data_IF_119176876253
#
_entry.id   IF_119176876253
#
_cell.length_a   1.000
_cell.length_b   1.000
_cell.length_c   1.000
_cell.angle_alpha   90.00
_cell.angle_beta   90.00
_cell.angle_gamma   90.00
#
_symmetry.space_group_name_H-M   'P 1'
#
loop_
_entity.id
_entity.type
_entity.pdbx_description
1 polymer ?
#
# COMPACT_ATOMS: atom_id res chain seq x y z
N UNK A 1 31.62 7.30 -15.07
CA UNK A 1 31.55 6.86 -13.55
C UNK A 1 31.69 7.98 -12.64
N UNK A 2 32.68 8.90 -12.72
CA UNK A 2 32.75 9.91 -11.74
C UNK A 2 31.31 10.94 -11.16
N UNK A 3 30.65 11.21 -12.67
CA UNK A 3 29.80 12.34 -12.67
C UNK A 3 28.06 11.57 -11.92
N UNK A 4 28.45 10.61 -11.88
CA UNK A 4 27.19 9.55 -11.05
C UNK A 4 27.90 9.74 -9.57
N UNK A 5 28.80 9.33 -8.99
CA UNK A 5 29.29 9.62 -7.74
C UNK A 5 29.05 11.13 -7.14
N UNK A 6 29.21 12.30 -7.50
CA UNK A 6 29.25 13.09 -7.69
C UNK A 6 27.96 13.65 -7.35
N UNK A 7 27.10 13.12 -8.30
CA UNK A 7 25.94 13.73 -8.14
C UNK A 7 24.80 12.95 -6.79
N UNK A 8 25.45 11.77 -6.89
CA UNK A 8 24.64 10.76 -5.35
C UNK A 8 24.95 11.18 -4.51
N UNK A 9 26.79 11.51 -3.85
CA UNK A 9 26.63 12.45 -2.66
C UNK A 9 26.31 13.49 -2.59
N UNK A 10 26.59 14.67 -3.73
CA UNK A 10 25.77 15.77 -3.48
C UNK A 10 24.43 15.56 -3.35
N UNK A 11 23.57 14.99 -3.47
CA UNK A 11 22.10 14.68 -2.89
C UNK A 11 21.93 14.46 -1.70
N UNK A 12 22.61 13.57 -0.94
CA UNK A 12 23.57 13.07 -0.01
C UNK A 12 23.45 14.03 0.99
N UNK A 13 24.55 15.14 0.67
CA UNK A 13 25.03 16.14 1.37
C UNK A 13 23.82 17.44 1.86
N UNK A 14 23.01 17.38 0.87
CA UNK A 14 22.23 18.60 0.46
C UNK A 14 21.24 17.72 1.40
N UNK A 15 20.91 16.50 1.33
CA UNK A 15 19.33 15.78 2.50
C UNK A 15 20.17 16.21 3.76
N UNK A 16 21.45 15.86 4.07
CA UNK A 16 21.92 16.24 5.46
C UNK A 16 21.83 17.37 6.05
N UNK A 17 22.08 18.44 5.08
CA UNK A 17 21.87 19.63 5.44
C UNK A 17 20.38 20.15 6.12
N UNK A 18 19.33 19.47 5.05
CA UNK A 18 18.18 19.85 5.52
C UNK A 18 17.72 19.15 6.79
N UNK A 19 18.07 18.52 7.15
CA UNK A 19 17.88 17.16 8.59
C UNK A 19 18.04 18.79 10.16
N UNK A 20 18.76 19.48 9.90
CA UNK A 20 18.96 20.55 10.51
C UNK A 20 17.75 21.44 10.87
N UNK A 21 16.82 21.13 10.00
CA UNK A 21 15.77 22.38 9.80
C UNK A 21 14.37 21.69 10.73
N UNK A 22 13.42 21.98 10.62
CA UNK A 22 12.18 21.77 11.30
C UNK A 22 11.63 21.41 10.08
N UNK A 23 11.62 20.39 9.37
CA UNK A 23 11.48 19.34 8.26
C UNK A 23 11.66 18.41 8.25
N UNK A 24 10.64 17.06 8.63
CA UNK A 24 10.95 15.62 8.39
C UNK A 24 10.90 15.28 7.17
N UNK A 25 12.31 14.58 6.10
CA UNK A 25 12.04 13.83 5.15
C UNK A 25 12.20 12.32 4.92
N UNK A 26 11.13 12.22 4.00
CA UNK A 26 11.06 10.65 3.80
C UNK A 26 11.66 10.13 2.58
N UNK A 27 12.42 8.99 2.27
CA UNK A 27 12.75 8.48 1.18
C UNK A 27 12.52 7.04 0.86
N UNK A 28 11.71 6.43 0.08
CA UNK A 28 12.01 5.27 -0.41
C UNK A 28 12.28 5.01 -1.91
N UNK A 29 12.81 4.41 -2.05
CA UNK A 29 13.50 4.03 -3.46
C UNK A 29 13.25 2.23 -3.46
N UNK A 30 12.45 1.63 -4.37
CA UNK A 30 12.92 0.16 -4.52
C UNK A 30 12.79 -0.22 -6.26
N UNK A 31 13.73 -1.26 -6.40
CA UNK A 31 13.79 -1.74 -7.70
C UNK A 31 13.98 -3.35 -7.67
N UNK A 32 12.56 -4.00 -8.41
CA UNK A 32 12.60 -5.10 -8.86
C UNK A 32 12.40 -5.80 -9.65
N UNK A 33 13.38 -7.25 -10.06
CA UNK A 33 13.40 -7.84 -11.11
C UNK A 33 12.57 -8.93 -10.96
N UNK A 34 11.60 -8.78 -11.84
CA UNK A 34 10.21 -10.07 -11.32
C UNK A 34 10.20 -11.34 -13.17
N UNK A 35 10.25 -12.49 -12.75
CA UNK A 35 10.18 -13.40 -13.83
C UNK A 35 9.17 -13.97 -13.37
N UNK A 36 8.07 -13.88 -14.34
CA UNK A 36 7.00 -15.27 -14.80
C UNK A 36 7.81 -16.34 -15.08
N UNK A 37 8.14 -17.42 -14.14
CA UNK A 37 9.30 -18.85 -14.44
C UNK A 37 8.16 -19.58 -15.06
N UNK A 38 6.96 -19.98 -14.57
CA UNK A 38 6.11 -21.03 -15.65
C UNK A 38 4.82 -20.91 -15.04
N UNK A 39 3.43 -20.66 -15.76
CA UNK A 39 2.64 -20.53 -16.07
C UNK A 39 1.77 -19.39 -16.27
N UNK A 40 0.52 -18.74 -15.49
CA UNK A 40 -0.22 -17.77 -16.38
C UNK A 40 -0.26 -17.26 -17.69
N UNK A 41 -0.10 -15.92 -18.43
CA UNK A 41 -0.52 -15.85 -19.62
C UNK A 41 0.58 -15.94 -20.66
N UNK A 42 1.76 -15.84 -20.32
CA UNK A 42 3.20 -16.26 -20.63
C UNK A 42 4.34 -15.71 -19.74
N UNK A 43 5.73 -16.98 -19.52
CA UNK A 43 6.72 -16.87 -19.07
C UNK A 43 7.37 -15.32 -19.99
N UNK A 44 8.12 -14.89 -18.78
CA UNK A 44 8.54 -13.46 -19.79
C UNK A 44 9.49 -12.89 -17.90
N UNK A 45 10.39 -11.84 -18.37
CA UNK A 45 10.87 -10.59 -16.94
C UNK A 45 10.46 -9.65 -17.10
N UNK A 46 10.33 -8.93 -16.04
CA UNK A 46 9.98 -7.15 -16.22
C UNK A 46 10.84 -6.76 -15.04
N UNK A 47 10.72 -5.59 -14.88
CA UNK A 47 11.61 -4.69 -14.24
C UNK A 47 10.64 -3.43 -13.80
N UNK A 48 10.52 -3.15 -12.69
CA UNK A 48 9.66 -2.48 -12.02
C UNK A 48 10.36 -1.36 -11.62
N UNK A 49 10.59 0.15 -11.02
CA UNK A 49 11.10 0.76 -10.77
C UNK A 49 10.39 1.92 -9.70
N UNK A 50 10.54 2.38 -8.27
CA UNK A 50 9.61 2.63 -7.40
C UNK A 50 10.13 4.05 -6.54
N UNK A 51 9.95 4.88 -6.30
CA UNK A 51 10.59 6.24 -5.60
C UNK A 51 9.97 7.05 -5.12
N UNK A 52 9.49 7.68 -3.87
CA UNK A 52 9.22 8.75 -3.02
C UNK A 52 10.14 9.53 -2.49
N UNK A 53 9.50 10.83 -2.87
CA UNK A 53 10.17 11.97 -1.69
C UNK A 53 9.07 12.58 -1.01
N UNK A 54 9.04 12.42 0.29
CA UNK A 54 7.88 13.32 1.12
C UNK A 54 8.50 14.39 1.92
N UNK A 55 7.91 15.17 2.31
CA UNK A 55 8.44 16.46 3.36
C UNK A 55 7.21 16.52 4.29
N UNK A 56 7.41 16.32 5.68
CA UNK A 56 6.78 16.52 6.30
C UNK A 56 7.20 18.06 7.28
N UNK A 57 6.24 19.17 7.48
CA UNK A 57 6.07 20.35 8.25
C UNK A 57 5.49 20.66 9.26
N UNK A 58 6.32 20.63 10.21
CA UNK A 58 5.04 20.53 11.49
C UNK A 58 4.83 22.54 11.78
N UNK A 59 4.05 22.83 11.85
CA UNK A 59 3.39 24.20 12.17
C UNK A 59 3.82 24.86 13.44
N UNK A 60 4.23 23.96 14.75
CA UNK A 60 4.59 24.11 15.73
C UNK A 60 6.51 24.66 16.01
N UNK A 61 6.93 23.65 15.33
CA UNK A 61 8.31 23.74 14.66
C UNK A 61 8.99 24.80 14.07
N UNK A 62 7.86 25.42 13.36
CA UNK A 62 8.05 26.57 12.57
C UNK A 62 7.83 27.44 13.29
N UNK A 63 7.32 27.41 14.71
CA UNK A 63 6.92 29.04 15.13
C UNK A 63 5.78 29.75 14.42
N UNK A 64 4.87 28.90 14.17
CA UNK A 64 3.39 29.23 13.75
C UNK A 64 1.93 28.85 14.54
N UNK A 65 1.53 28.12 14.95
CA UNK A 65 0.39 27.45 15.59
C UNK A 65 0.78 25.86 15.92
N UNK A 66 -0.16 25.58 17.13
CA UNK A 66 -0.01 24.51 17.64
C UNK A 66 -0.60 23.39 16.56
N UNK A 67 -0.11 22.40 16.54
CA UNK A 67 -0.65 20.56 16.40
C UNK A 67 -0.99 20.92 14.93
N UNK A 68 -0.74 21.70 14.14
CA UNK A 68 -0.36 21.76 12.61
C UNK A 68 0.36 21.16 11.41
N UNK A 69 0.54 19.97 10.75
CA UNK A 69 1.10 19.50 10.18
C UNK A 69 0.84 19.56 8.23
N UNK A 70 1.37 19.70 7.66
CA UNK A 70 1.13 19.90 6.14
C UNK A 70 2.37 18.66 5.58
N UNK A 71 2.21 18.03 4.60
CA UNK A 71 2.89 17.27 4.10
C UNK A 71 2.54 17.02 2.72
N UNK A 72 3.61 16.76 1.61
CA UNK A 72 3.86 16.80 0.72
C UNK A 72 4.81 15.76 0.13
N UNK A 73 3.97 14.71 -0.44
CA UNK A 73 4.75 13.24 -1.08
C UNK A 73 4.65 13.24 -2.68
N UNK A 74 5.97 13.16 -3.28
CA UNK A 74 5.70 13.35 -4.59
C UNK A 74 6.55 11.81 -4.62
N UNK A 75 5.98 10.73 -6.06
CA UNK A 75 6.20 9.74 -6.56
C UNK A 75 6.77 9.60 -7.87
N UNK A 76 7.81 8.27 -8.13
CA UNK A 76 7.88 8.15 -9.36
C UNK A 76 7.45 6.62 -9.57
N UNK A 77 7.16 6.35 -10.68
CA UNK A 77 7.34 4.76 -11.19
C UNK A 77 7.70 4.45 -12.16
N UNK A 78 8.86 3.52 -12.93
CA UNK A 78 8.77 3.18 -14.16
C UNK A 78 8.90 1.58 -14.27
N UNK A 79 7.99 1.02 -15.15
CA UNK A 79 8.32 -0.58 -16.01
C UNK A 79 7.45 -1.22 -16.43
N UNK A 80 7.30 -2.43 -16.40
CA UNK A 80 5.96 -2.84 -16.85
C UNK A 80 4.81 -3.56 -16.57
N UNK A 81 3.84 -4.21 -17.04
CA UNK A 81 3.27 -4.44 -16.10
C UNK A 81 2.50 -6.07 -15.74
N UNK A 82 3.75 -6.60 -14.93
CA UNK A 82 3.59 -8.28 -15.32
C UNK A 82 2.63 -9.34 -14.98
N UNK A 83 1.98 -8.12 -14.10
CA UNK A 83 0.73 -9.13 -13.86
C UNK A 83 -0.59 -9.24 -14.73
N UNK A 84 -0.37 -7.45 -15.61
CA UNK A 84 -1.24 -8.15 -16.40
C UNK A 84 -0.85 -8.34 -17.89
N UNK A 85 0.52 -8.54 -18.23
CA UNK A 85 1.25 -8.97 -19.50
C UNK A 85 2.19 -10.37 -19.43
N UNK A 86 1.66 -11.00 -17.82
CA UNK A 86 2.83 -12.03 -17.92
C UNK A 86 1.49 -13.42 -16.91
N UNK A 87 1.55 -13.00 -16.00
CA UNK A 87 0.62 -13.55 -15.14
C UNK A 87 -0.85 -14.00 -15.33
N UNK A 88 -1.39 -13.17 -15.44
CA UNK A 88 -3.35 -12.49 -15.42
C UNK A 88 -3.93 -12.75 -14.09
N UNK A 89 -2.99 -12.26 -12.93
CA UNK A 89 -3.55 -12.39 -11.46
C UNK A 89 -3.97 -10.95 -11.63
N UNK A 90 -4.96 -10.80 -10.03
CA UNK A 90 -6.15 -9.82 -9.61
C UNK A 90 -5.56 -8.98 -8.53
N UNK A 91 -4.62 -10.21 -8.07
CA UNK A 91 -3.76 -9.83 -6.80
C UNK A 91 -2.82 -9.21 -6.91
N UNK A 92 -2.21 -8.79 -8.23
CA UNK A 92 -1.53 -7.87 -8.17
C UNK A 92 -0.26 -8.37 -7.72
N UNK A 93 1.26 -9.39 -8.35
CA UNK A 93 2.31 -9.67 -7.89
C UNK A 93 3.12 -8.71 -7.20
N UNK A 94 3.54 -7.84 -7.12
CA UNK A 94 3.93 -6.70 -7.04
C UNK A 94 3.37 -5.35 -6.66
N UNK A 95 3.39 -4.87 -5.40
CA UNK A 95 2.69 -4.06 -5.04
C UNK A 95 3.67 -2.46 -5.17
N UNK A 96 4.40 -2.65 -6.00
CA UNK A 96 4.62 -1.36 -7.16
C UNK A 96 4.88 -1.53 -8.63
N UNK A 97 3.87 -1.81 -8.80
CA UNK A 97 3.67 -2.35 -10.48
C UNK A 97 2.34 -0.52 -10.79
N UNK A 98 2.74 -0.13 -11.49
CA UNK A 98 1.91 0.97 -11.63
C UNK A 98 2.17 1.86 -13.23
N UNK A 99 3.62 1.12 -14.18
CA UNK A 99 3.68 1.44 -15.49
C UNK A 99 4.75 3.19 -15.18
N UNK A 100 4.72 3.73 -15.84
CA UNK A 100 5.59 4.71 -15.88
C UNK A 100 5.18 6.36 -15.41
N UNK A 101 4.86 6.42 -14.81
CA UNK A 101 4.68 8.02 -13.90
C UNK A 101 5.57 8.78 -13.07
N UNK A 102 5.37 10.08 -12.91
CA UNK A 102 5.83 11.10 -12.16
C UNK A 102 4.58 11.92 -11.64
N UNK A 103 4.57 11.98 -10.22
CA UNK A 103 3.31 12.35 -9.68
C UNK A 103 3.72 13.33 -8.11
N UNK A 104 2.69 13.63 -8.22
CA UNK A 104 2.05 14.23 -6.40
C UNK A 104 0.82 12.64 -6.13
N UNK A 105 1.90 11.95 -4.90
CA UNK A 105 1.13 10.84 -4.12
C UNK A 105 0.75 11.29 -3.18
N UNK A 106 1.00 12.39 -2.46
CA UNK A 106 0.13 12.97 -1.16
C UNK A 106 0.53 14.28 -1.26
N UNK A 107 -0.79 15.02 -0.85
CA UNK A 107 -0.75 16.65 -0.49
C UNK A 107 -1.92 16.67 0.79
N UNK A 108 -1.75 17.00 2.03
CA UNK A 108 -2.67 17.03 2.64
C UNK A 108 -1.65 17.80 3.91
N UNK A 109 -3.20 18.84 4.56
CA UNK A 109 -2.90 19.16 5.94
C UNK A 109 -3.82 18.50 7.14
N UNK A 110 -2.86 18.41 8.12
CA UNK A 110 -3.64 17.98 9.29
C UNK A 110 -3.41 18.50 10.21
N UNK A 111 -4.90 18.94 11.12
CA UNK A 111 -4.81 19.98 12.24
C UNK A 111 -5.09 18.79 13.72
N UNK A 112 -4.49 18.79 14.26
CA UNK A 112 -4.86 18.52 16.03
C UNK A 112 -5.79 19.49 16.50
N UNK A 113 -7.20 19.60 16.70
CA UNK A 113 -8.11 20.00 17.78
C UNK A 113 -8.35 19.98 18.56
N UNK A 114 -7.94 19.14 19.17
CA UNK A 114 -7.74 18.49 20.69
C UNK A 114 -6.72 17.47 20.59
N UNK A 115 -6.39 17.03 21.88
CA UNK A 115 -5.17 15.82 22.12
C UNK A 115 -5.70 14.27 21.79
N UNK A 116 -6.73 14.53 21.43
CA UNK A 116 -7.58 13.02 20.86
C UNK A 116 -8.73 13.40 19.39
N UNK A 117 -8.30 14.56 19.07
CA UNK A 117 -9.55 14.77 18.03
C UNK A 117 -8.29 15.25 17.06
N UNK A 118 -7.78 14.78 15.45
CA UNK A 118 -7.32 15.56 14.51
C UNK A 118 -8.04 15.21 13.09
N UNK A 119 -8.20 16.31 12.39
CA UNK A 119 -8.94 16.67 11.30
C UNK A 119 -7.76 16.70 10.05
N UNK A 120 -7.60 15.51 8.80
CA UNK A 120 -6.96 15.45 7.42
C UNK A 120 -7.63 16.32 6.18
N UNK A 121 -7.38 17.05 6.12
CA UNK A 121 -7.85 17.31 4.20
C UNK A 121 -6.94 17.53 3.38
N UNK A 122 -7.18 17.17 2.20
CA UNK A 122 -6.29 17.29 0.80
C UNK A 122 -6.27 16.03 -0.05
N UNK A 123 -5.01 15.64 -0.92
CA UNK A 123 -4.66 14.79 -1.62
C UNK A 123 -4.01 13.24 -0.56
N UNK A 124 -4.99 12.50 -0.51
CA UNK A 124 -4.43 11.07 0.30
C UNK A 124 -4.65 9.90 -0.28
N UNK A 125 -3.99 8.86 0.38
CA UNK A 125 -3.75 7.74 0.32
C UNK A 125 -4.64 6.79 0.85
N UNK A 126 -5.96 6.31 0.19
CA UNK A 126 -6.71 5.38 1.38
C UNK A 126 -5.75 4.44 2.36
N UNK A 127 -5.23 3.70 1.76
CA UNK A 127 -4.36 2.91 2.33
C UNK A 127 -2.81 3.60 3.42
N UNK A 128 -2.28 4.70 3.43
CA UNK A 128 -2.00 5.50 4.18
C UNK A 128 -2.54 4.87 5.64
N UNK A 129 -3.71 5.40 5.78
CA UNK A 129 -4.35 5.70 6.68
C UNK A 129 -5.48 4.16 7.35
N UNK A 130 -5.91 3.45 6.53
CA UNK A 130 -7.32 2.37 6.63
C UNK A 130 -6.10 1.34 6.16
N UNK A 131 -7.06 -0.01 6.55
CA UNK A 131 -6.45 -1.19 6.81
C UNK A 131 -4.72 -1.54 6.69
N UNK A 132 -3.92 -0.66 7.48
CA UNK A 132 -2.79 -0.75 7.53
C UNK A 132 -2.64 -1.66 8.66
N UNK A 133 -1.17 -2.61 8.36
CA UNK A 133 -1.07 -3.64 9.58
C UNK A 133 0.23 -3.76 9.22
N UNK A 134 1.17 -3.96 9.80
CA UNK A 134 3.04 -3.69 10.11
C UNK A 134 3.71 -4.94 10.00
N UNK A 135 2.98 -6.27 10.43
CA UNK A 135 3.57 -7.29 9.90
C UNK A 135 3.20 -7.89 8.25
N UNK A 136 1.98 -7.50 7.74
CA UNK A 136 1.73 -7.85 6.60
C UNK A 136 2.55 -6.77 5.48
N UNK A 137 2.91 -5.48 5.90
CA UNK A 137 4.16 -5.07 5.19
C UNK A 137 5.19 -5.12 4.62
N UNK A 138 5.62 -6.82 5.37
CA UNK A 138 7.05 -7.15 4.75
C UNK A 138 6.78 -7.63 3.71
N UNK A 139 5.45 -8.23 2.99
CA UNK A 139 5.04 -8.74 1.82
C UNK A 139 5.18 -8.32 0.21
N UNK A 140 5.30 -8.34 -0.90
CA UNK A 140 5.78 -8.02 -1.83
C UNK A 140 4.22 -7.75 -2.45
N UNK A 141 3.35 -8.81 -2.75
CA UNK A 141 1.64 -8.86 -2.97
C UNK A 141 0.93 -7.80 -2.59
N UNK A 142 0.39 -7.02 -3.43
CA UNK A 142 -0.46 -5.80 -3.49
C UNK A 142 -1.47 -6.72 -2.33
N UNK A 143 -2.20 -7.68 -2.29
CA UNK A 143 -3.02 -7.99 -1.60
C UNK A 143 -3.00 -7.98 0.19
N UNK A 144 -1.37 -8.21 0.33
CA UNK A 144 -1.08 -8.25 2.11
C UNK A 144 -1.42 -6.70 2.33
N UNK A 145 -1.42 -5.53 1.33
CA UNK A 145 -1.44 -4.16 2.10
C UNK A 145 -2.70 -3.64 1.71
N UNK A 146 -3.71 -4.11 1.00
CA UNK A 146 -4.87 -3.12 1.03
C UNK A 146 -5.57 -4.57 0.41
N UNK A 147 -7.41 -5.28 0.80
CA UNK A 147 -7.67 -5.92 0.38
C UNK A 147 -8.19 -5.59 -1.47
N UNK A 148 -8.42 -6.63 -1.70
CA UNK A 148 -9.01 -6.55 -3.08
C UNK A 148 -10.67 -6.46 -3.20
N UNK A 149 -11.67 -6.82 -2.07
CA UNK A 149 -12.66 -6.57 -1.68
C UNK A 149 -13.07 -5.03 -1.85
N UNK A 150 -12.29 -4.12 -1.93
CA UNK A 150 -12.21 -2.68 -2.01
C UNK A 150 -11.36 -2.06 -3.58
N UNK A 151 -10.50 -2.60 -3.43
CA UNK A 151 -9.26 -2.34 -4.62
C UNK A 151 -10.22 -2.84 -6.01
N UNK A 152 -10.35 -4.07 -5.66
CA UNK A 152 -11.02 -4.60 -7.12
C UNK A 152 -12.12 -4.49 -7.70
N UNK A 153 -13.42 -3.62 -6.47
CA UNK A 153 -14.79 -3.71 -6.72
C UNK A 153 -15.55 -2.32 -7.30
N UNK A 154 -14.54 -1.18 -6.06
CA UNK A 154 -14.87 0.47 -6.27
C UNK A 154 -13.78 1.31 -6.39
N UNK A 155 -12.26 0.92 -6.68
CA UNK A 155 -11.62 1.19 -7.40
C UNK A 155 -11.05 2.69 -5.93
N UNK A 156 -10.65 2.53 -4.84
CA UNK A 156 -10.56 3.53 -4.36
C UNK A 156 -8.90 4.15 -4.31
N UNK A 157 -8.69 5.45 -3.68
CA UNK A 157 -8.02 6.03 -3.98
C UNK A 157 -6.48 5.92 -3.20
N UNK A 158 -5.82 4.85 -3.94
CA UNK A 158 -4.68 3.71 -3.32
C UNK A 158 -3.58 3.83 -4.60
N UNK A 159 -2.41 3.85 -3.99
CA UNK A 159 -1.56 3.96 -5.03
C UNK A 159 -1.47 3.04 -5.76
N UNK A 160 -0.67 3.82 -7.25
CA UNK A 160 -0.32 4.79 -7.41
C UNK A 160 -1.56 6.18 -7.69
N UNK A 161 -2.63 6.12 -7.37
CA UNK A 161 -3.46 7.21 -7.42
C UNK A 161 -4.20 7.80 -6.03
N UNK A 162 -4.30 8.84 -5.79
CA UNK A 162 -4.77 9.29 -4.40
C UNK A 162 -5.72 10.45 -5.04
N UNK A 163 -6.89 10.64 -4.17
CA UNK A 163 -7.58 11.24 -3.99
C UNK A 163 -8.52 12.61 -3.16
N UNK A 164 -9.08 13.31 -3.49
CA UNK A 164 -9.02 14.30 -2.33
C UNK A 164 -9.97 14.05 -1.02
N UNK A 165 -9.77 14.22 0.24
CA UNK A 165 -10.34 13.53 1.21
C UNK A 165 -10.54 14.31 2.67
N UNK A 166 -11.10 14.37 3.21
CA UNK A 166 -11.47 14.82 4.53
C UNK A 166 -11.18 13.57 5.86
N UNK A 167 -10.66 13.29 6.19
CA UNK A 167 -10.72 12.28 7.63
C UNK A 167 -10.52 12.98 8.72
N UNK A 168 -11.14 11.88 9.80
CA UNK A 168 -11.14 12.28 11.55
C UNK A 168 -11.09 11.48 12.35
N UNK A 169 -9.90 11.60 13.02
CA UNK A 169 -9.23 10.59 14.16
C UNK A 169 -10.13 11.14 15.65
N UNK A 170 -10.16 9.94 16.12
CA UNK A 170 -10.72 10.08 17.59
C UNK A 170 -9.76 8.86 18.67
N UNK A 171 -8.90 9.54 19.05
CA UNK A 171 -8.60 8.78 20.06
C UNK A 171 -9.38 8.68 21.32
N UNK A 172 -10.22 7.88 21.47
CA UNK A 172 -11.23 7.57 22.79
C UNK A 172 -10.48 6.88 23.86
N UNK A 173 -9.47 6.31 24.05
CA UNK A 173 -8.62 5.68 24.73
C UNK A 173 -7.39 5.49 24.16
N UNK A 174 -6.13 5.18 25.26
CA UNK A 174 -4.94 4.89 24.83
C UNK A 174 -4.90 3.39 24.14
N UNK A 175 -5.58 2.53 24.20
CA UNK A 175 -6.05 1.39 23.56
C UNK A 175 -7.19 1.31 22.60
N UNK A 176 -7.84 2.25 22.32
CA UNK A 176 -9.03 2.43 21.32
C UNK A 176 -8.60 3.67 20.42
N UNK A 177 -9.03 3.69 19.29
CA UNK A 177 -9.30 4.71 18.33
C UNK A 177 -10.39 4.44 17.50
N UNK A 178 -10.79 5.60 16.79
CA UNK A 178 -11.66 5.46 15.77
C UNK A 178 -11.16 6.18 14.32
N UNK A 179 -11.29 6.02 13.28
CA UNK A 179 -11.23 6.79 12.25
C UNK A 179 -12.35 7.28 11.01
N UNK A 180 -12.90 7.97 10.98
CA UNK A 180 -13.99 7.95 9.49
C UNK A 180 -13.43 9.02 8.56
N UNK A 181 -13.86 8.64 7.30
CA UNK A 181 -13.17 9.59 6.29
C UNK A 181 -14.63 9.64 5.06
N UNK A 182 -14.22 10.45 4.17
CA UNK A 182 -15.22 10.66 2.75
C UNK A 182 -13.50 11.17 1.44
N UNK A 183 -13.76 10.51 0.91
CA UNK A 183 -12.70 10.77 -0.29
C UNK A 183 -14.26 10.83 -1.94
N UNK A 184 -13.20 11.85 -2.47
CA UNK A 184 -14.10 11.48 -3.97
C UNK A 184 -14.22 10.26 -4.53
N UNK A 185 -15.46 10.25 -4.71
CA UNK A 185 -15.57 8.78 -5.59
C UNK A 185 -15.51 8.13 -6.53
N UNK A 186 -14.54 9.49 -7.56
CA UNK A 186 -13.87 9.33 -8.78
C UNK A 186 -12.07 9.83 -8.45
N UNK A 187 -11.76 8.28 -9.10
CA UNK A 187 -10.32 8.37 -9.07
C UNK A 187 -10.01 8.94 -10.91
N UNK A 188 -8.98 10.00 -11.01
CA UNK A 188 -8.43 10.37 -12.46
C UNK A 188 -7.31 9.62 -12.95
N UNK A 189 -7.30 8.59 -13.99
CA UNK A 189 -6.32 8.29 -14.35
C UNK A 189 -4.98 8.91 -14.88
N UNK A 190 -4.28 8.76 -14.69
CA UNK A 190 -2.90 9.12 -16.01
C UNK A 190 -3.36 9.25 -17.30
N UNK A 191 -3.50 10.63 -17.63
CA UNK A 191 -3.51 10.74 -19.09
C UNK A 191 -2.92 12.27 -19.50
N UNK A 192 -2.86 12.85 -20.61
CA UNK A 192 -2.44 13.72 -21.11
C UNK A 192 -2.81 14.88 -20.29
N UNK A 193 -4.58 14.92 -19.88
CA UNK A 193 -5.09 16.05 -19.43
C UNK A 193 -4.87 15.89 -17.49
N UNK A 194 -4.13 14.70 -16.85
CA UNK A 194 -3.43 14.09 -15.74
C UNK A 194 -2.61 13.49 -15.59
N UNK A 195 -1.27 14.13 -16.33
CA UNK A 195 0.13 13.53 -16.27
C UNK A 195 0.62 13.78 -14.61
N UNK A 196 0.03 14.33 -13.74
CA UNK A 196 0.85 14.38 -12.61
C UNK A 196 -0.07 14.17 -11.10
N UNK A 197 -1.18 13.32 -11.55
CA UNK A 197 -2.41 13.24 -10.77
C UNK A 197 -2.82 14.71 -9.83
N UNK A 198 -2.69 15.90 -10.68
CA UNK A 198 -3.13 16.98 -10.28
C UNK A 198 -4.96 17.35 -10.55
N UNK A 199 -5.70 16.38 -11.01
CA UNK A 199 -6.85 16.78 -11.81
C UNK A 199 -7.56 16.72 -10.76
N UNK A 200 -8.83 17.17 -9.71
CA UNK A 200 -9.26 16.95 -8.98
C UNK A 200 -10.85 17.64 -8.89
N UNK A 201 -11.28 17.08 -8.87
CA UNK A 201 -12.87 17.39 -9.16
C UNK A 201 -13.94 16.76 -8.05
N UNK A 202 -14.81 17.52 -7.73
CA UNK A 202 -15.88 16.93 -6.56
C UNK A 202 -17.18 17.71 -7.30
N UNK A 203 -17.72 16.20 -7.31
CA UNK A 203 -19.33 16.27 -8.33
C UNK A 203 -20.24 15.10 -7.45
N UNK A 204 -21.72 15.72 -7.63
CA UNK A 204 -22.50 14.79 -7.07
C UNK A 204 -22.88 13.81 -7.77
N UNK A 205 -22.26 13.13 -8.99
CA UNK A 205 -22.41 12.57 -9.79
C UNK A 205 -21.47 11.43 -9.62
N UNK A 206 -19.92 11.83 -9.16
CA UNK A 206 -19.38 11.22 -8.42
C UNK A 206 -19.25 10.44 -7.54
N UNK A 207 -20.09 11.04 -6.60
CA UNK A 207 -20.11 10.70 -5.04
C UNK A 207 -19.34 10.53 -4.05
N UNK A 208 -19.33 9.93 -3.22
CA UNK A 208 -18.16 9.86 -2.09
C UNK A 208 -18.06 8.35 -2.26
N UNK A 209 -16.50 8.33 -1.77
CA UNK A 209 -16.47 6.72 -1.15
C UNK A 209 -16.03 7.24 0.13
N UNK A 210 -16.78 6.63 1.08
CA UNK A 210 -17.31 6.74 2.99
C UNK A 210 -16.55 5.90 3.40
N UNK A 211 -15.47 5.85 4.32
CA UNK A 211 -14.88 4.69 5.16
C UNK A 211 -15.05 5.11 6.87
N UNK A 212 -15.15 3.95 7.56
CA UNK A 212 -14.98 4.08 9.46
C UNK A 212 -14.05 2.88 9.91
N UNK A 213 -13.24 3.36 10.83
CA UNK A 213 -12.30 2.07 11.11
C UNK A 213 -12.19 2.40 13.02
N UNK A 214 -12.56 1.29 13.02
CA UNK A 214 -12.39 1.00 14.68
C UNK A 214 -11.00 0.15 15.26
N UNK A 215 -10.39 0.67 15.94
CA UNK A 215 -9.09 -0.13 15.99
C UNK A 215 -8.75 0.15 17.58
N UNK A 216 -8.72 -1.62 17.94
CA UNK A 216 -8.25 -1.95 19.41
C UNK A 216 -6.98 -2.66 19.54
N UNK A 217 -6.18 -1.03 20.06
CA UNK A 217 -4.55 -1.55 20.43
C UNK A 217 -3.94 -1.83 21.65
N UNK A 218 -3.95 -3.16 22.18
CA UNK A 218 -3.56 -3.18 23.14
C UNK A 218 -2.30 -4.45 23.37
N UNK A 219 -2.40 -5.08 24.50
CA UNK A 219 -0.77 -6.12 24.60
C UNK A 219 -1.22 -7.38 23.84
N UNK A 220 -2.85 -7.66 23.77
CA UNK A 220 -2.97 -8.72 22.97
C UNK A 220 -3.40 -9.15 21.46
N UNK A 221 -2.57 -7.48 20.84
CA UNK A 221 -2.48 -7.27 19.52
C UNK A 221 -3.11 -6.02 19.16
N UNK A 222 -2.86 -5.83 17.47
CA UNK A 222 -3.41 -4.66 17.29
C UNK A 222 -4.74 -5.33 16.15
N UNK A 223 -5.72 -5.21 16.48
CA UNK A 223 -7.12 -5.04 15.53
C UNK A 223 -7.60 -3.85 14.93
N UNK A 224 -8.65 -4.22 13.86
CA UNK A 224 -9.39 -3.56 13.47
C UNK A 224 -10.60 -3.61 12.59
N UNK A 225 -11.33 -3.20 13.12
CA UNK A 225 -12.99 -3.59 12.45
C UNK A 225 -13.63 -2.52 11.45
N UNK A 226 -13.20 -2.45 10.38
CA UNK A 226 -13.58 -0.99 9.42
C UNK A 226 -14.72 -1.92 8.01
N UNK A 227 -14.79 -0.54 7.16
CA UNK A 227 -16.26 -0.52 6.37
C UNK A 227 -15.79 0.32 5.51
N UNK A 228 -16.54 0.59 4.15
CA UNK A 228 -17.24 1.41 3.24
C UNK A 228 -18.51 1.69 2.74
N UNK A 229 -18.30 2.29 1.87
CA UNK A 229 -19.44 2.83 1.11
C UNK A 229 -19.68 3.98 -0.07
N UNK A 230 -19.33 3.49 -1.22
CA UNK A 230 -19.22 3.92 -2.26
C UNK A 230 -20.67 4.54 -2.62
N UNK A 231 -21.18 5.89 -2.48
CA UNK A 231 -22.53 6.49 -2.74
C UNK A 231 -22.75 6.24 -4.10
N UNK A 232 -22.08 6.54 -5.33
CA UNK A 232 -22.41 6.91 -6.78
C UNK A 232 -22.67 5.05 -7.21
N UNK A 233 -21.70 4.54 -6.74
CA UNK A 233 -21.81 2.96 -7.01
C UNK A 233 -22.88 1.85 -6.26
N UNK A 234 -23.54 2.76 -5.16
CA UNK A 234 -23.97 2.04 -4.12
C UNK A 234 -23.39 0.80 -3.79
N UNK A 235 -21.74 0.99 -3.55
CA UNK A 235 -21.23 -0.43 -3.33
C UNK A 235 -20.97 -0.46 -1.84
N UNK A 236 -20.19 -1.75 -1.13
CA UNK A 236 -20.06 -1.46 -0.09
C UNK A 236 -19.55 -2.58 0.38
N UNK A 237 -18.52 -2.49 1.50
CA UNK A 237 -18.30 -3.59 1.96
C UNK A 237 -17.57 -4.09 3.33
N UNK A 238 -17.38 -4.68 4.49
CA UNK A 238 -16.84 -4.79 5.55
C UNK A 238 -15.44 -5.50 5.78
N UNK A 239 -14.50 -5.36 6.77
CA UNK A 239 -13.29 -6.26 6.73
C UNK A 239 -13.44 -6.32 8.65
N UNK A 240 -12.52 -7.38 8.94
CA UNK A 240 -11.87 -7.59 10.30
C UNK A 240 -10.63 -8.16 9.94
N UNK A 241 -9.58 -7.23 10.71
CA UNK A 241 -8.08 -7.46 10.44
C UNK A 241 -7.53 -7.73 11.96
N UNK A 242 -6.26 -8.46 11.74
CA UNK A 242 -5.25 -8.16 13.23
C UNK A 242 -3.91 -9.02 13.01
N UNK A 243 -3.39 -8.66 14.10
CA UNK A 243 -2.05 -8.31 13.94
C UNK A 243 -1.49 -8.48 14.98
N UNK A 244 -0.82 -9.51 15.49
CA UNK A 244 0.71 -9.35 16.62
C UNK A 244 1.59 -9.75 16.80
N UNK A 245 2.69 -9.06 17.19
CA UNK A 245 4.17 -9.10 17.29
C UNK A 245 5.10 -10.26 18.62
N UNK A 246 5.44 -11.03 18.67
CA UNK A 246 5.27 -11.95 19.59
C UNK A 246 6.74 -12.17 19.95
N UNK A 247 8.01 -11.22 20.00
CA UNK A 247 9.38 -11.55 20.31
C UNK A 247 9.88 -11.23 18.77
N UNK A 248 10.51 -12.33 18.15
CA UNK A 248 10.65 -12.69 17.07
C UNK A 248 9.46 -12.87 15.95
N UNK A 249 8.30 -13.23 16.41
CA UNK A 249 7.21 -13.45 15.63
C UNK A 249 6.72 -13.03 15.55
N UNK A 250 6.33 -12.38 14.00
CA UNK A 250 5.04 -11.49 13.40
C UNK A 250 3.61 -12.78 13.06
N UNK A 251 2.21 -12.06 13.59
CA UNK A 251 1.04 -12.90 12.88
C UNK A 251 0.57 -11.94 12.42
N UNK A 252 -0.34 -12.24 11.18
CA UNK A 252 -1.49 -11.47 11.07
C UNK A 252 -2.35 -12.16 10.27
N UNK A 253 -3.70 -11.56 9.52
CA UNK A 253 -4.72 -12.30 9.19
C UNK A 253 -5.83 -11.40 9.24
N UNK A 254 -6.33 -11.12 7.90
CA UNK A 254 -7.68 -10.42 7.58
C UNK A 254 -8.83 -11.28 7.34
N UNK A 255 -9.97 -10.90 7.37
CA UNK A 255 -11.57 -11.32 6.10
C UNK A 255 -12.21 -10.15 6.15
N UNK A 256 -12.40 -9.87 4.54
CA UNK A 256 -12.90 -9.14 3.96
C UNK A 256 -14.55 -9.46 3.08
N UNK A 257 -15.40 -8.78 3.34
CA UNK A 257 -16.81 -8.79 2.60
C UNK A 257 -17.39 -8.06 1.76
N UNK A 258 -18.20 -8.37 0.79
CA UNK A 258 -18.93 -7.33 0.04
C UNK A 258 -20.24 -7.80 -0.64
N UNK A 259 -21.09 -7.48 -1.17
CA UNK A 259 -22.34 -8.71 -1.59
C UNK A 259 -22.23 -9.03 -2.86
N UNK A 260 -22.20 -10.51 -2.87
CA UNK A 260 -21.85 -10.98 -4.46
C UNK A 260 -22.76 -10.52 -5.96
N UNK A 261 -23.94 -9.96 -5.19
CA UNK A 261 -25.26 -9.43 -6.63
C UNK A 261 -24.47 -8.24 -7.11
N UNK A 262 -23.25 -7.65 -6.15
CA UNK A 262 -22.86 -6.28 -6.58
C UNK A 262 -20.95 -6.49 -7.27
N UNK A 263 -20.52 -7.60 -6.89
CA UNK A 263 -19.09 -7.67 -6.66
C UNK A 263 -18.74 -8.56 -7.44
N UNK A 264 -17.51 -8.76 -8.21
CA UNK A 264 -16.79 -9.84 -8.55
C UNK A 264 -15.73 -10.36 -7.90
N UNK A 265 -15.20 -9.57 -6.94
CA UNK A 265 -14.45 -10.33 -5.48
C UNK A 265 -15.36 -10.17 -4.39
N UNK A 266 -16.02 -11.37 -3.45
CA UNK A 266 -16.98 -10.87 -2.56
C UNK A 266 -16.39 -10.81 -1.13
N UNK A 267 -15.22 -12.16 -1.28
CA UNK A 267 -14.43 -11.90 -0.18
C UNK A 267 -13.47 -12.31 -0.55
N UNK A 268 -11.91 -11.54 0.86
CA UNK A 268 -10.60 -12.21 0.34
C UNK A 268 -10.80 -12.76 1.88
N UNK A 269 -9.82 -13.51 2.38
CA UNK A 269 -9.11 -14.21 3.21
C UNK A 269 -7.72 -14.11 3.26
N UNK A 270 -6.68 -13.53 4.09
CA UNK A 270 -5.24 -14.03 4.15
C UNK A 270 -5.12 -13.83 5.60
N UNK A 271 -3.55 -15.04 5.95
CA UNK A 271 -2.91 -14.89 6.98
C UNK A 271 -1.47 -15.25 6.31
N UNK A 272 -0.66 -14.37 7.78
CA UNK A 272 0.43 -14.81 7.35
C UNK A 272 1.76 -14.73 8.61
N UNK A 273 2.66 -15.49 8.59
CA UNK A 273 3.32 -15.57 9.47
C UNK A 273 5.10 -14.85 9.03
N UNK A 274 5.71 -14.01 10.22
CA UNK A 274 7.16 -13.42 10.23
C UNK A 274 8.22 -13.95 11.40
N UNK A 275 9.09 -14.33 10.88
CA UNK A 275 10.41 -14.47 11.29
C UNK A 275 11.59 -13.69 11.36
N UNK A 276 11.34 -13.12 12.07
CA UNK A 276 12.37 -12.17 12.55
C UNK A 276 13.94 -12.29 13.44
N UNK A 277 15.12 -11.98 13.37
CA UNK A 277 16.62 -11.97 13.35
C UNK A 277 16.80 -13.55 13.77
N UNK A 278 16.26 -13.77 12.39
CA UNK A 278 16.40 -15.37 11.53
C UNK A 278 17.97 -16.09 11.57
N UNK A 279 18.51 -14.94 10.86
CA UNK A 279 20.26 -15.74 10.84
C UNK A 279 21.00 -14.55 11.20
N UNK A 280 20.42 -13.36 11.76
CA UNK A 280 21.40 -11.69 12.05
C UNK A 280 21.27 -11.75 13.45
N UNK A 281 21.91 -11.57 14.11
CA UNK A 281 21.37 -10.98 16.15
C UNK A 281 21.42 -9.49 15.65
N UNK A 282 22.12 -8.95 14.71
CA UNK A 282 22.92 -7.59 14.57
C UNK A 282 22.11 -6.64 13.50
N UNK A 283 20.97 -7.11 13.29
CA UNK A 283 19.99 -6.34 12.13
C UNK A 283 18.71 -7.18 12.03
N UNK A 284 18.25 -7.20 11.83
CA UNK A 284 16.40 -7.04 11.86
C UNK A 284 16.06 -7.72 10.32
N UNK A 285 16.93 -8.99 9.92
CA UNK A 285 16.53 -9.50 8.89
C UNK A 285 15.00 -10.15 9.22
N UNK A 286 14.19 -10.54 7.62
CA UNK A 286 12.95 -11.15 8.20
C UNK A 286 12.33 -12.06 7.19
N UNK A 287 12.00 -13.35 7.53
CA UNK A 287 11.26 -14.43 6.58
C UNK A 287 9.79 -14.24 6.91
N UNK A 288 9.21 -14.00 5.93
CA UNK A 288 7.90 -14.35 5.46
C UNK A 288 6.91 -15.44 5.13
N UNK A 289 6.21 -15.85 5.32
CA UNK A 289 5.65 -16.99 5.01
C UNK A 289 3.89 -16.50 4.99
N UNK A 290 3.14 -16.56 3.69
CA UNK A 290 1.89 -15.93 3.58
C UNK A 290 1.16 -16.29 2.68
N UNK A 291 -0.52 -16.27 3.27
CA UNK A 291 -1.15 -16.82 1.86
C UNK A 291 -2.86 -15.70 1.83
N UNK A 292 -2.97 -15.82 0.77
CA UNK A 292 -4.28 -14.57 0.30
C UNK A 292 -4.91 -15.65 -0.97
N UNK A 293 -6.81 -15.22 -0.48
CA UNK A 293 -7.45 -16.08 -1.41
C UNK A 293 -8.06 -14.68 -1.35
N UNK A 294 -8.49 -14.74 -2.39
CA UNK A 294 -10.19 -13.70 -3.51
C UNK A 294 -11.31 -14.90 -3.65
N UNK A 295 -12.15 -14.95 -2.97
CA UNK A 295 -13.19 -15.71 -3.47
C UNK A 295 -14.43 -14.55 -4.48
N UNK A 296 -14.44 -15.80 -5.62
CA UNK A 296 -15.16 -14.82 -7.08
C UNK A 296 -16.16 -14.70 -7.41
N UNK A 297 -16.88 -14.25 -7.88
CA UNK A 297 -18.43 -14.41 -8.72
C UNK A 297 -18.42 -14.01 -10.15
N UNK A 298 -18.91 -14.74 -11.15
CA UNK A 298 -18.89 -14.64 -12.43
C UNK A 298 -17.59 -14.46 -12.99
N UNK A 299 -16.47 -14.94 -12.88
CA UNK A 299 -15.53 -14.91 -13.15
C UNK A 299 -15.21 -16.00 -13.86
N UNK A 300 -14.11 -16.85 -14.29
CA UNK A 300 -13.37 -17.70 -15.16
C UNK A 300 -13.41 -18.53 -13.71
N UNK A 301 -13.07 -18.12 -12.97
CA UNK A 301 -12.10 -19.43 -12.00
C UNK A 301 -13.41 -18.90 -10.34
N UNK A 302 -13.38 -19.64 -9.50
CA UNK A 302 -14.26 -19.30 -8.33
C UNK A 302 -13.19 -18.69 -6.97
N UNK A 303 -12.35 -18.39 -7.58
CA UNK A 303 -11.12 -18.09 -6.28
C UNK A 303 -9.81 -18.27 -7.32
N UNK A 304 -9.11 -17.05 -6.52
CA UNK A 304 -7.77 -16.92 -6.84
C UNK A 304 -7.19 -16.86 -5.56
N UNK A 305 -6.02 -17.25 -5.55
CA UNK A 305 -5.28 -17.94 -4.26
C UNK A 305 -3.76 -17.73 -4.83
N UNK A 306 -2.88 -16.56 -3.77
CA UNK A 306 -1.23 -16.72 -3.74
C UNK A 306 -1.07 -17.13 -2.83
N UNK A 307 0.47 -17.52 -2.64
CA UNK A 307 1.39 -18.12 -1.53
C UNK A 307 2.43 -17.38 -1.71
N UNK A 308 3.14 -16.57 -0.75
CA UNK A 308 3.97 -16.35 -0.92
C UNK A 308 5.02 -16.47 -0.11
N UNK A 309 6.22 -16.85 -0.44
CA UNK A 309 7.41 -16.45 0.63
C UNK A 309 8.81 -15.45 0.35
N UNK A 310 8.99 -15.01 1.08
CA UNK A 310 9.67 -13.26 1.09
C UNK A 310 10.48 -13.77 2.38
N UNK A 311 11.94 -12.89 1.87
CA UNK A 311 12.82 -12.57 2.76
C UNK A 311 13.24 -11.23 2.78
N UNK A 312 12.99 -10.19 3.17
CA UNK A 312 13.99 -9.09 3.51
C UNK A 312 15.26 -9.23 4.24
N UNK A 313 16.22 -8.84 3.46
CA UNK A 313 18.13 -8.52 4.46
C UNK A 313 18.29 -7.20 4.04
N UNK A 314 18.26 -6.50 5.75
CA UNK A 314 18.58 -5.62 5.78
C UNK A 314 20.57 -5.85 5.39
N UNK A 315 21.36 -4.91 4.49
CA UNK A 315 22.44 -5.45 3.80
C UNK A 315 23.55 -4.25 4.48
N UNK A 316 23.22 -3.11 4.39
CA UNK A 316 23.87 -1.87 4.86
C UNK A 316 22.73 -0.52 4.82
N UNK A 317 23.43 0.19 6.05
CA UNK A 317 22.33 1.08 6.46
C UNK A 317 20.73 0.74 6.43
N UNK A 318 20.32 1.89 5.49
CA UNK A 318 18.86 1.56 5.35
C UNK A 318 18.67 1.05 3.75
N UNK A 319 19.46 0.30 3.38
CA UNK A 319 19.63 -0.18 2.17
C UNK A 319 19.44 -2.17 2.10
N UNK A 320 18.47 -2.57 1.78
CA UNK A 320 17.94 -3.81 1.80
C UNK A 320 17.81 -5.03 0.32
N UNK A 321 18.11 -6.21 0.34
CA UNK A 321 18.07 -7.36 -0.74
C UNK A 321 16.38 -8.20 -0.52
N UNK A 322 15.54 -7.94 -0.89
CA UNK A 322 14.41 -9.12 -0.80
C UNK A 322 13.90 -9.68 -1.76
N UNK A 323 14.63 -11.08 -2.08
CA UNK A 323 14.74 -12.25 -2.95
C UNK A 323 12.67 -12.64 -2.35
N UNK A 324 12.33 -13.03 -3.45
CA UNK A 324 10.51 -13.37 -2.81
C UNK A 324 10.22 -14.40 -4.09
N UNK A 325 9.27 -15.38 -3.33
CA UNK A 325 8.70 -16.19 -4.02
C UNK A 325 6.86 -16.01 -4.26
N UNK A 326 6.34 -16.37 -5.18
CA UNK A 326 4.89 -16.13 -5.29
C UNK A 326 4.53 -17.71 -6.24
N UNK A 327 3.74 -18.38 -5.79
CA UNK A 327 2.75 -18.91 -6.25
C UNK A 327 1.17 -18.95 -6.38
N UNK A 328 0.31 -18.06 -7.52
CA UNK A 328 -0.47 -18.12 -8.12
C UNK A 328 -1.29 -19.27 -8.69
N UNK A 329 -1.99 -19.57 -7.74
CA UNK A 329 -3.21 -20.53 -8.44
C UNK A 329 -4.77 -19.60 -8.55
N UNK A 330 -5.37 -20.55 -10.08
CA UNK A 330 -6.15 -19.88 -10.92
C UNK A 330 -5.90 -18.65 -11.24
N UNK A 331 -4.75 -17.81 -11.65
CA UNK A 331 -4.78 -16.18 -11.99
C UNK A 331 -6.06 -15.97 -13.46
N UNK A 332 -7.00 -14.98 -12.30
CA UNK A 332 -8.22 -14.96 -12.99
C UNK A 332 -8.42 -13.32 -13.27
N UNK A 333 -7.59 -12.36 -13.62
CA UNK A 333 -7.57 -11.49 -14.26
C UNK A 333 -7.35 -11.12 -15.56
N UNK A 334 -6.90 -12.29 -16.42
CA UNK A 334 -7.14 -12.07 -17.82
C UNK A 334 -8.25 -12.43 -18.46
N UNK A 335 -9.31 -12.64 -17.87
CA UNK A 335 -11.13 -13.31 -18.11
C UNK A 335 -10.75 -14.80 -18.94
N UNK A 336 -9.81 -15.34 -18.70
CA UNK A 336 -9.56 -16.62 -19.58
C UNK A 336 -8.88 -17.40 -18.75
N UNK A 337 -9.16 -19.01 -18.70
CA UNK A 337 -8.70 -19.58 -17.61
C UNK A 337 -6.97 -19.98 -18.11
N UNK A 338 -6.31 -19.89 -16.87
CA UNK A 338 -4.57 -19.86 -16.96
C UNK A 338 -4.19 -20.87 -16.43
N UNK A 339 -2.86 -21.60 -16.67
CA UNK A 339 -1.89 -22.73 -15.53
C UNK A 339 -1.66 -21.81 -14.48
N UNK A 340 -1.75 -22.80 -13.16
CA UNK A 340 -0.85 -21.89 -12.36
C UNK A 340 0.42 -21.44 -12.63
N UNK A 341 0.67 -20.01 -12.15
CA UNK A 341 1.47 -19.00 -12.09
C UNK A 341 3.13 -19.64 -10.58
N UNK A 342 4.31 -19.40 -11.44
CA UNK A 342 5.40 -19.47 -10.71
C UNK A 342 6.11 -18.16 -10.76
N UNK A 343 6.23 -17.47 -9.76
CA UNK A 343 6.73 -16.08 -9.93
C UNK A 343 7.95 -15.61 -9.26
N UNK A 344 9.38 -15.51 -9.61
CA UNK A 344 10.18 -15.31 -8.63
C UNK A 344 10.57 -13.72 -8.74
N UNK A 345 10.91 -12.76 -7.65
CA UNK A 345 11.53 -11.66 -7.37
C UNK A 345 12.52 -11.46 -6.91
N UNK A 346 13.44 -10.30 -7.32
CA UNK A 346 14.30 -9.57 -6.30
C UNK A 346 14.00 -8.42 -5.98
N UNK A 347 14.02 -7.71 -5.18
CA UNK A 347 13.60 -6.31 -4.27
C UNK A 347 14.91 -6.16 -3.94
N UNK A 348 15.78 -4.94 -4.77
CA UNK A 348 16.29 -4.25 -4.00
C UNK A 348 15.75 -2.26 -3.38
N UNK A 349 16.02 -2.34 -1.78
CA UNK A 349 15.16 -0.87 -1.68
C UNK A 349 16.10 -0.26 -0.89
N UNK A 350 15.50 0.65 -0.48
CA UNK A 350 16.59 2.13 0.30
C UNK A 350 15.01 2.61 0.77
N UNK A 351 15.35 2.79 2.57
CA UNK A 351 14.44 3.63 2.79
C UNK A 351 15.32 4.68 4.16
N UNK A 352 14.40 6.14 4.05
CA UNK A 352 14.91 7.01 4.98
C UNK A 352 13.60 7.54 5.26
#
# INVERSE_FOLDING_TARGET
>A
MNRIKTTVIAIFTTLATFAQSNVTIDVSIAHAVLGNVTGGIKQGVSVLDYGTLGFSFNTEDMDLWNGGELYINTAFTAGGNPSANLIGDLQIVDNIEAGNHFYMQELWYRQNITDNISITFGLQDYNAEFMTREESGLYINSTFGTNNVIAGNVAPPIFPLSALGLQINFNVSKSFSMRVAAFDGQIYDFSESNPFNLKWSLSAEEGFLTSAEMILDNNAGTYKLGGYLHTALENYGVYLLGEKRLDNIGLFGQVAWAPKSKNEIYSQIDAGINLYHLFFDDREDALGFAITANLLEKMVNNHETVIELTYKLPVYGNFYVQPDFQYVINPSGAGVKLDDAFVAIVRFGFEL
#
